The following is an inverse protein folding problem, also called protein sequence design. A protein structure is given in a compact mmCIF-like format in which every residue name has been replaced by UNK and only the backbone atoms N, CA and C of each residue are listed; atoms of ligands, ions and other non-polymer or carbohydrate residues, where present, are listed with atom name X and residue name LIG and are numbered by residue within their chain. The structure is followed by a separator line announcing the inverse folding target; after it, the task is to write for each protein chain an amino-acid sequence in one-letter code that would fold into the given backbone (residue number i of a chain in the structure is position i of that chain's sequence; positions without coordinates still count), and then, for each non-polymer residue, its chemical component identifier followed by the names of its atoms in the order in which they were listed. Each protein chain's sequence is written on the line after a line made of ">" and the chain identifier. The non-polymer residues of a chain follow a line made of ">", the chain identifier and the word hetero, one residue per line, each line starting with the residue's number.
data_IF_774563860926
#
_entry.id   IF_774563860926
#
_cell.length_a   1.000
_cell.length_b   1.000
_cell.length_c   1.000
_cell.angle_alpha   90.00
_cell.angle_beta   90.00
_cell.angle_gamma   90.00
#
_symmetry.space_group_name_H-M   'P 1'
#
loop_
_entity.id
_entity.type
_entity.pdbx_description
1 polymer ?
#
# COMPACT_ATOMS: atom_id res chain seq x y z
N UNK A 1 11.93 -23.77 14.34
CA UNK A 1 10.95 -22.46 13.43
C UNK A 1 10.72 -22.60 12.33
N UNK A 2 9.77 -22.94 11.48
CA UNK A 2 9.50 -22.91 9.59
C UNK A 2 8.93 -21.29 9.97
N UNK A 3 9.23 -21.23 8.46
CA UNK A 3 8.80 -20.01 7.78
C UNK A 3 7.33 -19.91 7.93
N UNK A 4 6.60 -21.07 7.96
CA UNK A 4 4.87 -20.73 8.25
C UNK A 4 4.72 -20.74 9.80
N UNK A 5 5.63 -21.15 10.91
CA UNK A 5 5.25 -20.82 12.29
C UNK A 5 5.75 -19.39 12.56
N UNK A 6 6.52 -18.75 12.24
CA UNK A 6 7.39 -17.22 12.17
C UNK A 6 6.25 -16.64 11.91
N UNK A 7 4.98 -16.89 10.99
CA UNK A 7 4.20 -15.96 10.96
C UNK A 7 2.90 -16.28 10.91
N UNK A 8 2.25 -17.78 11.43
CA UNK A 8 1.21 -18.55 11.94
C UNK A 8 0.60 -17.95 13.20
N UNK A 9 1.87 -18.15 13.83
CA UNK A 9 2.47 -17.74 15.16
C UNK A 9 1.53 -16.30 15.71
N UNK A 10 2.34 -15.58 15.56
CA UNK A 10 2.02 -14.10 15.67
C UNK A 10 0.22 -13.65 14.69
N UNK A 11 -0.26 -14.09 13.74
CA UNK A 11 -1.43 -13.55 13.19
C UNK A 11 -2.42 -14.42 14.23
N UNK A 12 -2.20 -16.17 14.62
CA UNK A 12 -2.84 -16.88 15.80
C UNK A 12 -3.58 -15.84 16.90
N UNK A 13 -2.17 -15.23 17.11
CA UNK A 13 -2.70 -14.18 18.65
C UNK A 13 -2.97 -13.40 18.79
N UNK A 14 -2.55 -12.72 17.12
CA UNK A 14 -4.08 -11.39 17.19
C UNK A 14 -5.05 -11.24 16.42
N UNK A 15 -5.64 -12.89 15.78
CA UNK A 15 -6.87 -13.16 15.62
C UNK A 15 -7.82 -13.47 16.78
N UNK A 16 -6.99 -14.07 17.63
CA UNK A 16 -7.41 -14.46 19.16
C UNK A 16 -7.81 -13.30 19.73
N UNK A 17 -7.06 -11.99 19.79
CA UNK A 17 -7.23 -11.09 20.47
C UNK A 17 -8.12 -10.28 19.47
N UNK A 18 -8.53 -9.85 18.34
CA UNK A 18 -9.56 -9.29 17.35
C UNK A 18 -10.16 -10.37 16.61
N UNK A 19 -10.99 -10.98 17.34
CA UNK A 19 -12.74 -11.34 17.24
C UNK A 19 -13.09 -10.61 15.30
N UNK A 20 -13.07 -9.41 15.83
CA UNK A 20 -13.33 -8.49 14.30
C UNK A 20 -12.88 -7.76 14.42
N UNK A 21 -12.27 -7.88 13.00
CA UNK A 21 -10.69 -6.95 12.43
C UNK A 21 -11.34 -5.79 11.16
N UNK A 22 -10.95 -4.98 11.29
CA UNK A 22 -10.87 -4.02 10.13
C UNK A 22 -9.90 -4.89 9.28
N UNK A 23 -10.24 -4.92 7.91
CA UNK A 23 -9.73 -5.29 6.52
C UNK A 23 -8.25 -4.64 7.00
N UNK A 24 -8.19 -3.38 6.41
CA UNK A 24 -7.03 -2.34 6.48
C UNK A 24 -5.99 -3.03 7.78
N UNK A 25 -6.77 -3.27 9.20
CA UNK A 25 -6.08 -3.39 10.21
C UNK A 25 -4.98 -4.60 10.01
N UNK A 26 -6.03 -5.92 9.60
CA UNK A 26 -5.05 -7.54 9.14
C UNK A 26 -4.02 -6.79 7.91
N UNK A 27 -4.25 -6.34 6.99
CA UNK A 27 -3.79 -5.98 5.68
C UNK A 27 -2.11 -5.63 6.27
N UNK A 28 -2.16 -4.72 7.20
CA UNK A 28 -0.74 -3.86 7.89
C UNK A 28 -0.67 -4.86 8.75
N UNK A 29 -1.26 -5.26 9.92
CA UNK A 29 -0.59 -6.25 10.50
C UNK A 29 -0.07 -7.53 9.96
N UNK A 30 -0.15 -7.87 8.93
CA UNK A 30 0.52 -8.97 8.32
C UNK A 30 1.58 -8.97 7.85
N UNK A 31 1.68 -7.60 6.96
CA UNK A 31 2.91 -6.80 6.45
C UNK A 31 4.17 -6.57 7.56
N UNK A 32 3.35 -6.37 9.02
CA UNK A 32 4.06 -6.12 10.29
C UNK A 32 4.94 -7.89 10.60
N UNK A 33 4.30 -8.24 10.84
CA UNK A 33 4.20 -9.74 11.09
C UNK A 33 5.70 -10.35 10.00
N UNK A 34 5.32 -10.10 8.59
CA UNK A 34 5.84 -10.60 7.75
C UNK A 34 7.48 -10.04 7.52
N UNK A 35 7.22 -8.96 8.00
CA UNK A 35 8.76 -7.98 7.94
C UNK A 35 10.00 -8.27 9.28
N UNK A 36 8.97 -8.49 10.32
CA UNK A 36 9.26 -8.96 11.48
C UNK A 36 10.12 -10.40 11.36
N UNK A 37 9.54 -11.11 10.94
CA UNK A 37 9.69 -12.74 11.24
C UNK A 37 11.32 -13.23 10.51
N UNK A 38 12.02 -12.19 10.42
CA UNK A 38 13.13 -12.01 9.97
C UNK A 38 13.38 -13.89 9.00
N UNK A 39 12.79 -13.92 8.01
CA UNK A 39 12.94 -14.91 6.94
C UNK A 39 14.17 -15.12 6.33
N UNK A 40 14.98 -16.57 6.41
CA UNK A 40 15.73 -16.56 5.46
C UNK A 40 15.18 -16.99 3.82
N UNK A 41 16.03 -16.80 3.09
CA UNK A 41 15.97 -16.74 1.70
C UNK A 41 15.47 -18.02 1.15
N UNK A 42 15.49 -19.22 1.81
CA UNK A 42 15.07 -20.67 1.66
C UNK A 42 13.47 -20.73 1.85
N UNK A 43 13.25 -19.83 3.67
CA UNK A 43 12.33 -20.00 4.21
C UNK A 43 11.15 -18.86 3.14
N UNK A 44 11.87 -17.87 2.73
CA UNK A 44 11.17 -16.78 2.06
C UNK A 44 10.99 -17.78 0.69
N UNK A 45 11.44 -18.48 -0.43
CA UNK A 45 10.94 -19.09 -1.40
C UNK A 45 10.03 -20.05 -0.99
N UNK A 46 10.00 -20.88 0.20
CA UNK A 46 8.52 -21.88 0.10
C UNK A 46 7.18 -20.90 0.11
N UNK A 47 7.48 -20.05 1.59
CA UNK A 47 6.29 -19.29 1.57
C UNK A 47 6.11 -18.68 0.36
N UNK A 48 6.05 -18.35 -0.36
CA UNK A 48 6.30 -17.21 -1.72
C UNK A 48 5.57 -18.64 -2.78
N UNK A 49 5.95 -19.83 -2.51
CA UNK A 49 5.51 -21.24 -3.21
C UNK A 49 4.14 -21.26 -2.67
N UNK A 50 3.88 -21.24 -1.55
CA UNK A 50 2.59 -21.58 -1.03
C UNK A 50 1.21 -20.31 -1.28
N UNK A 51 1.96 -19.31 -0.78
CA UNK A 51 0.74 -18.17 -0.74
C UNK A 51 0.89 -17.71 -2.40
N UNK A 52 1.06 -18.53 -3.35
CA UNK A 52 0.72 -18.38 -4.32
C UNK A 52 2.16 -17.46 -5.46
N UNK A 53 2.39 -18.30 -6.54
CA UNK A 53 3.60 -17.98 -7.64
C UNK A 53 3.08 -16.44 -8.07
N UNK A 54 1.95 -16.33 -8.26
CA UNK A 54 1.60 -15.51 -9.25
C UNK A 54 1.80 -13.81 -8.00
N UNK A 55 2.12 -14.19 -6.85
CA UNK A 55 2.35 -12.98 -5.99
C UNK A 55 4.43 -12.78 -5.45
N UNK A 56 5.02 -11.83 -5.89
CA UNK A 56 6.05 -11.69 -5.85
C UNK A 56 6.55 -10.94 -4.58
N UNK A 57 5.48 -10.69 -3.67
CA UNK A 57 5.55 -10.36 -2.21
C UNK A 57 4.60 -11.22 -1.30
N UNK A 58 5.43 -11.60 -0.17
CA UNK A 58 4.88 -12.99 0.74
C UNK A 58 3.78 -12.46 1.50
N UNK A 59 3.49 -10.96 1.84
CA UNK A 59 2.59 -10.16 2.63
C UNK A 59 1.11 -10.18 1.96
N UNK A 60 1.12 -9.87 0.98
CA UNK A 60 0.21 -9.24 -0.01
C UNK A 60 -0.58 -11.01 -0.73
N UNK A 61 0.12 -11.83 -0.57
CA UNK A 61 0.66 -13.77 -0.81
C UNK A 61 -0.49 -14.13 0.27
N UNK A 62 0.01 -13.89 1.84
CA UNK A 62 -0.58 -14.13 3.16
C UNK A 62 -2.07 -13.49 3.54
N UNK A 63 -1.68 -12.32 3.23
CA UNK A 63 -3.47 -11.51 2.94
C UNK A 63 -4.17 -12.26 1.98
N UNK A 64 -3.85 -12.63 0.92
CA UNK A 64 -4.57 -12.82 0.02
C UNK A 64 -5.41 -14.35 0.38
N UNK A 65 -4.42 -15.20 1.15
CA UNK A 65 -4.93 -16.82 1.01
C UNK A 65 -5.71 -17.36 2.55
N UNK A 66 -5.65 -15.81 3.56
CA UNK A 66 -6.44 -15.57 4.46
C UNK A 66 -7.63 -15.06 4.10
N UNK A 67 -8.08 -14.17 3.69
CA UNK A 67 -9.21 -13.82 2.38
C UNK A 67 -10.22 -15.21 1.82
N UNK A 68 -9.30 -15.88 0.90
CA UNK A 68 -9.46 -16.70 -0.16
C UNK A 68 -10.21 -18.12 1.03
N UNK A 69 -10.21 -18.13 2.52
CA UNK A 69 -10.47 -19.14 3.00
C UNK A 69 -10.34 -20.80 2.78
N UNK A 70 -9.47 -20.60 1.77
CA UNK A 70 -8.61 -21.92 2.09
C UNK A 70 -7.02 -21.83 2.38
N UNK A 71 -7.08 -21.47 3.75
CA UNK A 71 -5.74 -20.55 4.13
C UNK A 71 -4.58 -22.00 4.07
N UNK A 72 -3.65 -21.56 4.35
CA UNK A 72 -2.53 -23.07 4.21
C UNK A 72 -1.89 -22.61 5.94
N UNK A 73 -2.23 -21.64 6.54
CA UNK A 73 -2.18 -22.25 8.00
C UNK A 73 -3.35 -22.25 8.42
N UNK A 74 -3.58 -23.93 8.62
CA UNK A 74 -4.31 -24.63 9.14
C UNK A 74 -4.89 -24.40 10.56
N UNK A 75 -4.04 -23.60 11.25
CA UNK A 75 -3.95 -23.05 12.93
C UNK A 75 -4.80 -21.61 12.81
N UNK A 76 -5.40 -21.27 12.12
CA UNK A 76 -5.59 -20.02 11.60
C UNK A 76 -7.23 -19.94 11.84
N UNK A 77 -8.04 -18.93 12.81
CA UNK A 77 -9.25 -18.99 12.80
C UNK A 77 -9.89 -18.74 11.23
N UNK A 78 -10.49 -19.35 10.65
CA UNK A 78 -11.51 -18.75 9.59
C UNK A 78 -12.46 -17.64 9.25
N UNK A 79 -11.66 -16.75 8.94
CA UNK A 79 -12.44 -15.57 9.01
C UNK A 79 -13.21 -15.11 7.30
N UNK A 80 -14.46 -16.14 7.24
CA UNK A 80 -14.88 -16.73 6.02
C UNK A 80 -16.05 -15.52 5.88
N UNK A 81 -16.34 -14.88 6.62
CA UNK A 81 -17.60 -13.88 7.14
C UNK A 81 -16.72 -12.05 6.97
N UNK A 82 -17.67 -11.09 6.41
CA UNK A 82 -17.46 -9.74 6.92
C UNK A 82 -19.03 -8.73 6.64
N UNK A 83 -18.52 -7.76 7.18
CA UNK A 83 -19.58 -6.69 7.20
C UNK A 83 -18.95 -5.38 6.84
N UNK A 84 -19.68 -4.37 6.35
CA UNK A 84 -19.26 -2.83 6.31
C UNK A 84 -19.87 -2.38 7.32
N UNK A 85 -19.65 -1.17 8.11
CA UNK A 85 -19.65 -0.77 9.20
C UNK A 85 -18.56 0.36 9.62
N UNK A 86 -19.87 1.78 9.69
CA UNK A 86 -18.81 2.99 9.49
C UNK A 86 -17.79 3.47 8.47
N UNK A 87 -18.45 3.00 6.86
CA UNK A 87 -17.33 3.21 6.02
C UNK A 87 -16.53 2.07 6.04
N UNK A 88 -16.12 0.91 6.63
CA UNK A 88 -14.86 0.16 6.73
C UNK A 88 -15.38 -1.22 6.80
N UNK A 89 -14.51 -1.90 6.54
CA UNK A 89 -14.43 -3.90 6.13
C UNK A 89 -14.03 -4.38 7.30
N UNK A 90 -14.88 -4.96 8.28
CA UNK A 90 -14.69 -6.09 9.37
C UNK A 90 -15.49 -7.45 8.72
N UNK A 91 -13.89 -7.96 8.85
CA UNK A 91 -13.94 -9.57 8.85
C UNK A 91 -13.95 -10.53 10.32
N UNK A 92 -14.54 -11.48 10.22
CA UNK A 92 -15.11 -12.60 11.98
C UNK A 92 -15.05 -13.88 11.10
N UNK A 93 -15.29 -14.71 12.35
CA UNK A 93 -15.62 -15.88 11.59
C UNK A 93 -17.35 -16.35 12.05
N UNK A 94 -17.86 -16.67 10.75
CA UNK A 94 -19.25 -17.09 10.38
C UNK A 94 -20.23 -17.92 12.06
N UNK A 95 -19.58 -18.41 12.58
CA UNK A 95 -19.89 -19.68 13.99
C UNK A 95 -20.08 -18.94 14.85
N UNK A 96 -19.50 -17.09 15.12
CA UNK A 96 -19.89 -16.77 16.05
C UNK A 96 -21.05 -15.64 15.80
N UNK A 97 -21.74 -15.24 16.77
CA UNK A 97 -22.98 -14.49 16.66
C UNK A 97 -22.28 -13.12 17.24
N UNK A 98 -22.42 -12.25 16.51
CA UNK A 98 -21.99 -10.50 17.37
C UNK A 98 -23.13 -9.74 16.82
N UNK A 99 -23.29 -8.97 18.25
CA UNK A 99 -24.15 -7.80 18.10
C UNK A 99 -23.15 -6.53 17.79
N UNK A 100 -23.81 -5.89 17.94
CA UNK A 100 -23.80 -3.89 17.33
C UNK A 100 -22.33 -3.52 18.26
N UNK A 101 -22.85 -3.62 19.18
CA UNK A 101 -21.66 -3.38 20.57
C UNK A 101 -20.36 -3.88 20.35
N UNK A 102 -20.34 -5.53 19.45
CA UNK A 102 -18.74 -6.37 19.53
C UNK A 102 -18.29 -5.28 18.45
N UNK A 103 -18.73 -5.23 17.36
CA UNK A 103 -18.37 -4.54 15.97
C UNK A 103 -18.37 -2.62 16.48
N UNK A 104 -19.07 -1.94 17.15
CA UNK A 104 -18.45 -0.84 18.20
C UNK A 104 -17.60 -0.97 18.92
N UNK A 105 -16.93 -1.95 19.79
CA UNK A 105 -15.75 -2.11 20.51
C UNK A 105 -14.51 -2.65 19.69
N UNK A 106 -15.06 -3.48 18.64
CA UNK A 106 -13.87 -3.66 17.34
C UNK A 106 -13.33 -2.63 17.02
N UNK A 107 -14.37 -1.26 16.26
CA UNK A 107 -13.80 -0.45 15.50
C UNK A 107 -13.33 0.78 16.90
N UNK A 108 -13.43 0.86 18.19
CA UNK A 108 -12.78 1.87 19.26
C UNK A 108 -11.16 0.59 19.21
N UNK A 109 -11.59 -0.33 19.17
CA UNK A 109 -10.17 -0.97 19.10
C UNK A 109 -9.09 -0.57 17.56
N UNK A 110 -9.81 -0.93 16.79
CA UNK A 110 -9.23 -0.22 15.59
C UNK A 110 -8.62 1.37 15.46
N UNK A 111 -9.53 2.01 16.25
CA UNK A 111 -9.46 3.92 16.19
C UNK A 111 -8.26 3.96 17.41
N UNK A 112 -7.95 3.07 18.50
CA UNK A 112 -7.03 3.68 19.52
C UNK A 112 -5.70 2.65 18.53
N UNK A 113 -5.72 1.29 17.44
CA UNK A 113 -4.34 1.35 17.09
C UNK A 113 -3.96 2.06 16.11
N UNK A 114 -5.28 2.93 15.03
CA UNK A 114 -4.56 3.96 14.05
C UNK A 114 -2.83 4.74 14.27
N UNK A 115 -2.21 5.19 15.43
CA UNK A 115 -1.07 5.60 14.95
C UNK A 115 -0.04 4.52 14.75
N UNK A 116 -0.41 3.49 15.35
CA UNK A 116 0.75 2.59 15.51
C UNK A 116 0.39 1.87 14.13
N UNK A 117 -0.55 1.38 13.27
CA UNK A 117 -0.56 1.06 12.01
C UNK A 117 -0.31 2.03 11.23
N UNK A 118 -0.26 3.42 11.14
CA UNK A 118 0.49 4.58 10.35
C UNK A 118 1.63 4.08 10.43
N UNK A 119 2.16 4.24 11.43
CA UNK A 119 4.17 3.82 11.52
C UNK A 119 4.12 2.01 10.49
N UNK A 120 3.54 0.93 10.60
CA UNK A 120 3.47 0.56 10.10
C UNK A 120 3.31 0.91 8.26
N UNK A 121 1.72 1.10 8.09
CA UNK A 121 1.80 1.56 6.86
C UNK A 121 3.21 2.51 6.10
N UNK A 122 3.55 3.48 6.55
CA UNK A 122 4.42 4.01 5.99
C UNK A 122 5.67 3.46 6.25
N UNK A 123 6.57 2.18 6.80
CA UNK A 123 7.13 1.40 6.59
C UNK A 123 7.09 0.32 5.58
N UNK A 124 5.52 -0.03 5.57
CA UNK A 124 5.47 -1.26 3.96
C UNK A 124 5.76 -0.20 2.60
N UNK A 125 4.90 1.27 3.26
CA UNK A 125 5.26 1.87 1.67
C UNK A 125 6.27 2.41 1.35
N UNK A 126 7.22 2.65 2.07
CA UNK A 126 8.92 3.22 1.87
C UNK A 126 9.68 1.55 1.68
N UNK A 127 9.23 0.68 2.04
CA UNK A 127 9.90 -0.10 1.58
C UNK A 127 9.47 -0.69 0.29
N UNK A 128 8.13 -0.99 -0.02
CA UNK A 128 7.70 -1.09 -1.51
C UNK A 128 7.97 -0.03 -2.64
N UNK A 129 8.01 1.23 -1.96
CA UNK A 129 8.63 2.28 -2.59
C UNK A 129 10.26 1.25 -3.21
N UNK A 130 11.10 1.68 -2.27
CA UNK A 130 12.47 1.29 -2.63
C UNK A 130 12.63 -0.02 -3.86
N UNK A 131 12.11 -1.40 -3.22
CA UNK A 131 12.40 -2.26 -4.18
C UNK A 131 11.58 -2.51 -5.47
N UNK A 132 10.08 -1.27 -5.69
CA UNK A 132 10.02 -0.84 -7.13
C UNK A 132 11.01 0.09 -7.82
N UNK A 133 11.83 0.99 -6.91
CA UNK A 133 12.66 1.88 -7.70
C UNK A 133 14.16 1.24 -7.96
N UNK A 134 14.49 0.16 -7.27
CA UNK A 134 15.51 -0.94 -7.43
C UNK A 134 15.58 -1.62 -8.47
N UNK A 135 13.95 -1.87 -8.95
CA UNK A 135 14.03 -3.23 -9.76
C UNK A 135 13.68 -1.79 -11.44
N UNK A 136 13.63 -0.67 -11.01
CA UNK A 136 13.59 0.63 -12.01
C UNK A 136 15.18 1.18 -12.47
N UNK A 137 16.17 0.29 -11.92
CA UNK A 137 17.16 0.28 -12.00
C UNK A 137 17.52 1.97 -10.98
N UNK A 138 16.88 2.20 -10.18
CA UNK A 138 17.39 3.84 -9.46
C UNK A 138 17.59 3.28 -8.17
N UNK A 139 19.03 4.27 -7.73
CA UNK A 139 19.24 3.93 -6.34
C UNK A 139 18.97 5.34 -5.28
N UNK A 140 18.92 4.78 -4.44
CA UNK A 140 18.51 5.60 -3.18
C UNK A 140 19.61 6.51 -2.84
N UNK A 141 19.18 7.86 -2.78
CA UNK A 141 20.55 8.90 -2.77
C UNK A 141 19.86 9.55 -1.46
N UNK A 142 19.17 10.11 -1.17
CA UNK A 142 18.31 10.45 0.29
C UNK A 142 17.15 10.37 0.56
N UNK A 143 16.76 9.85 1.57
CA UNK A 143 15.84 9.87 2.50
C UNK A 143 15.93 10.67 4.15
N UNK A 144 14.74 11.42 3.79
CA UNK A 144 14.18 12.72 4.89
C UNK A 144 12.99 12.63 5.25
N UNK A 145 12.64 11.82 6.44
CA UNK A 145 10.88 11.67 6.60
C UNK A 145 10.44 11.50 5.60
N UNK A 146 9.27 11.95 5.23
CA UNK A 146 8.64 11.27 3.88
C UNK A 146 9.19 11.35 2.42
N UNK A 147 9.82 11.71 2.50
CA UNK A 147 10.76 12.49 1.35
C UNK A 147 11.81 11.43 0.64
N UNK A 148 12.08 10.76 -0.35
CA UNK A 148 13.52 9.60 -0.96
C UNK A 148 13.09 10.31 -2.31
N UNK A 149 14.79 10.45 -2.43
CA UNK A 149 15.44 10.95 -3.64
C UNK A 149 16.34 9.93 -4.05
N UNK A 150 16.14 9.29 -5.62
CA UNK A 150 15.99 8.02 -6.11
C UNK A 150 16.75 8.89 -7.71
N UNK A 151 17.98 7.89 -7.84
CA UNK A 151 18.87 8.67 -8.95
C UNK A 151 19.20 7.00 -10.04
N UNK A 152 19.55 7.85 -11.39
CA UNK A 152 19.85 6.10 -12.68
C UNK A 152 20.61 7.66 -13.83
N UNK A 153 21.69 7.37 -13.73
CA UNK A 153 22.16 8.48 -14.45
C UNK A 153 21.76 10.13 -14.68
N UNK A 154 21.69 10.43 -15.32
CA UNK A 154 20.90 11.61 -15.45
C UNK A 154 19.65 11.97 -15.24
N UNK A 155 18.84 10.85 -14.25
CA UNK A 155 17.46 11.23 -14.29
C UNK A 155 17.44 10.76 -12.53
N UNK A 156 16.36 11.73 -11.96
CA UNK A 156 16.84 11.76 -10.51
C UNK A 156 15.32 11.70 -10.24
N UNK A 157 13.96 10.95 -9.66
CA UNK A 157 12.95 10.71 -8.65
C UNK A 157 12.77 11.04 -7.62
N UNK A 158 12.31 12.25 -7.22
CA UNK A 158 11.65 12.62 -6.17
C UNK A 158 10.22 12.31 -5.44
N UNK A 159 9.87 11.86 -4.86
CA UNK A 159 8.93 10.81 -4.33
C UNK A 159 8.62 11.38 -2.70
N UNK A 160 7.48 11.85 -2.70
CA UNK A 160 6.79 12.06 -1.59
C UNK A 160 5.94 10.78 -0.56
N UNK A 161 6.38 10.44 0.40
CA UNK A 161 5.12 9.70 0.49
C UNK A 161 3.88 10.08 1.64
N UNK A 162 2.47 9.74 1.36
CA UNK A 162 1.78 10.31 2.33
C UNK A 162 0.80 9.04 2.50
N UNK A 163 0.45 8.93 3.88
CA UNK A 163 -0.44 7.62 4.46
C UNK A 163 -1.64 7.58 3.70
N UNK A 164 -2.21 8.94 3.27
CA UNK A 164 -3.94 8.69 2.86
C UNK A 164 -3.80 9.69 1.20
N UNK A 165 -4.72 9.65 0.38
CA UNK A 165 -5.04 10.26 -0.23
C UNK A 165 -5.31 11.51 0.07
N UNK A 166 -6.15 11.86 1.06
CA UNK A 166 -6.18 13.18 1.63
C UNK A 166 -5.66 14.17 1.97
N UNK A 167 -4.25 13.84 2.40
CA UNK A 167 -3.21 14.04 2.91
C UNK A 167 -2.23 14.82 1.78
N UNK A 168 -2.47 14.22 0.62
CA UNK A 168 -2.11 14.90 -0.92
C UNK A 168 -2.46 16.97 -0.59
N UNK A 169 -0.91 16.84 -0.75
CA UNK A 169 -0.41 18.76 -0.71
C UNK A 169 0.38 18.93 -2.18
N UNK A 170 -0.46 19.17 -3.24
CA UNK A 170 0.57 19.47 -4.70
C UNK A 170 1.11 21.09 -4.08
N UNK A 171 0.70 21.82 -3.27
CA UNK A 171 1.76 22.89 -3.34
C UNK A 171 3.06 23.04 -2.55
N UNK A 172 2.78 22.29 -1.26
CA UNK A 172 4.13 21.77 -0.23
C UNK A 172 5.12 20.99 -1.47
N UNK A 173 4.44 20.49 -2.24
CA UNK A 173 5.78 19.58 -3.26
C UNK A 173 5.73 20.32 -4.03
N UNK A 174 5.70 21.19 -5.64
CA UNK A 174 5.94 21.94 -6.38
C UNK A 174 7.05 23.33 -5.49
N UNK A 175 6.28 23.83 -4.53
CA UNK A 175 7.66 24.63 -4.03
C UNK A 175 8.94 24.44 -3.86
N UNK A 176 8.99 22.55 -3.04
CA UNK A 176 9.85 21.89 -3.07
C UNK A 176 11.00 22.13 -4.42
N UNK A 177 10.17 21.92 -5.68
CA UNK A 177 10.41 21.76 -6.96
C UNK A 177 11.22 23.04 -7.14
N UNK A 178 10.17 24.09 -6.89
CA UNK A 178 10.98 25.32 -7.60
C UNK A 178 12.45 26.42 -6.47
N UNK A 179 12.67 25.12 -5.51
CA UNK A 179 13.69 25.28 -4.97
C UNK A 179 15.16 24.83 -5.10
N UNK A 180 15.41 23.97 -6.17
CA UNK A 180 16.21 23.06 -5.92
C UNK A 180 17.00 22.75 -7.48
N UNK A 181 18.34 23.90 -7.24
CA UNK A 181 19.10 24.09 -8.83
C UNK A 181 20.26 23.29 -8.27
N UNK A 182 20.10 22.40 -7.41
CA UNK A 182 21.39 21.24 -7.48
C UNK A 182 21.02 19.95 -8.07
N UNK A 183 19.96 19.61 -8.53
CA UNK A 183 19.49 18.21 -9.40
C UNK A 183 20.19 18.73 -10.78
N UNK A 184 21.08 18.11 -11.19
CA UNK A 184 21.58 17.95 -12.74
C UNK A 184 20.73 17.13 -13.40
N UNK A 185 20.22 17.73 -14.02
CA UNK A 185 18.85 16.08 -15.33
C UNK A 185 17.82 16.45 -15.87
N UNK A 186 17.21 15.62 -16.02
CA UNK A 186 15.61 15.58 -15.94
C UNK A 186 15.01 14.95 -14.58
N UNK A 187 14.28 15.35 -13.84
CA UNK A 187 13.56 15.03 -12.23
C UNK A 187 11.88 15.19 -12.06
N UNK A 188 11.69 14.21 -12.06
CA UNK A 188 10.18 13.64 -11.97
C UNK A 188 9.99 13.76 -10.46
N UNK A 189 8.68 14.28 -10.53
CA UNK A 189 7.96 15.07 -9.02
C UNK A 189 6.91 13.78 -8.88
N UNK A 190 7.24 12.99 -8.09
CA UNK A 190 5.81 12.24 -7.81
C UNK A 190 5.51 11.87 -6.07
N UNK A 191 4.35 11.45 -6.19
CA UNK A 191 3.70 11.61 -4.73
C UNK A 191 3.05 10.19 -4.51
N UNK A 192 3.20 9.18 -3.60
CA UNK A 192 2.80 7.98 -3.72
C UNK A 192 2.02 8.15 -2.43
N UNK A 193 1.11 7.38 -2.55
CA UNK A 193 -0.36 7.44 -2.14
C UNK A 193 -1.01 5.37 -1.82
N UNK A 194 -1.02 5.37 -0.83
CA UNK A 194 -1.99 3.83 -0.18
C UNK A 194 -3.30 4.00 -0.89
N UNK A 195 -3.37 2.63 -2.08
CA UNK A 195 -5.37 2.55 -2.11
C UNK A 195 -5.61 2.32 -0.77
N UNK A 196 -7.19 2.71 -1.05
CA UNK A 196 -8.29 2.69 0.08
C UNK A 196 -9.62 2.00 -0.26
N UNK A 197 -9.92 1.57 0.48
CA UNK A 197 -11.43 0.57 0.57
C UNK A 197 -12.60 1.64 -0.17
N UNK A 198 -12.72 3.25 -0.11
CA UNK A 198 -13.47 4.41 -0.80
C UNK A 198 -12.84 4.84 -1.76
N UNK A 199 -13.21 4.67 -3.18
CA UNK A 199 -13.21 5.98 -4.13
C UNK A 199 -12.89 6.68 -3.95
N UNK A 200 -14.04 7.14 -3.31
CA UNK A 200 -15.03 8.89 -3.21
C UNK A 200 -13.69 9.85 -3.49
N UNK A 201 -13.07 9.28 -2.15
CA UNK A 201 -11.43 10.97 -1.90
C UNK A 201 -10.76 10.46 -2.95
N UNK A 202 -10.34 9.65 -3.88
CA UNK A 202 -9.61 9.63 -4.89
C UNK A 202 -10.33 10.53 -6.07
N UNK A 203 -11.43 10.07 -6.27
CA UNK A 203 -12.60 11.02 -7.26
C UNK A 203 -12.40 12.51 -6.89
N UNK A 204 -12.10 12.47 -5.46
CA UNK A 204 -12.18 14.03 -5.12
C UNK A 204 -11.53 14.61 -5.45
N UNK A 205 -10.21 13.94 -5.16
CA UNK A 205 -9.22 14.85 -5.85
C UNK A 205 -8.59 14.77 -6.81
N UNK A 206 -8.86 13.97 -7.91
CA UNK A 206 -8.77 14.41 -9.40
C UNK A 206 -9.85 15.26 -10.26
N UNK A 207 -10.86 15.73 -9.18
CA UNK A 207 -11.19 16.46 -9.77
C UNK A 207 -11.27 17.38 -9.74
N UNK A 208 -10.56 18.29 -8.36
CA UNK A 208 -10.06 19.13 -7.64
C UNK A 208 -8.98 19.61 -7.99
N UNK A 209 -8.07 18.72 -8.54
CA UNK A 209 -6.34 18.54 -8.57
C UNK A 209 -5.67 17.93 -9.59
N UNK A 210 -6.68 17.36 -10.24
CA UNK A 210 -5.84 16.37 -11.10
C UNK A 210 -5.39 17.05 -12.21
N UNK A 211 -5.88 18.22 -13.05
CA UNK A 211 -5.73 19.19 -13.95
C UNK A 211 -3.57 19.69 -13.38
N UNK A 212 -4.35 20.85 -12.33
CA UNK A 212 -3.01 21.32 -11.58
C UNK A 212 -2.21 20.41 -11.29
N UNK A 213 -2.09 19.09 -11.07
CA UNK A 213 -0.92 18.17 -10.74
C UNK A 213 -0.04 17.77 -12.39
N UNK A 214 -1.39 17.36 -13.17
CA UNK A 214 -0.72 17.59 -14.78
C UNK A 214 0.03 19.01 -14.70
N UNK A 215 -0.73 19.97 -14.80
CA UNK A 215 0.20 21.00 -15.27
C UNK A 215 1.39 21.41 -14.89
N UNK A 216 1.63 21.20 -13.38
CA UNK A 216 2.84 21.26 -12.70
C UNK A 216 3.70 19.92 -12.63
N UNK A 217 3.69 18.46 -14.06
CA UNK A 217 4.24 18.07 -14.18
C UNK A 217 4.53 17.00 -12.82
N UNK A 218 3.63 16.94 -12.11
CA UNK A 218 3.50 16.22 -10.76
C UNK A 218 2.33 14.76 -10.88
N UNK A 219 3.42 13.80 -10.79
CA UNK A 219 2.82 12.19 -10.67
C UNK A 219 2.23 11.81 -9.37
N UNK A 220 1.34 11.53 -9.66
CA UNK A 220 0.68 10.74 -8.08
C UNK A 220 0.36 8.94 -8.43
N UNK A 221 1.25 8.26 -7.82
CA UNK A 221 1.00 6.74 -7.75
C UNK A 221 0.36 6.13 -6.53
N UNK A 222 -0.49 5.12 -6.85
CA UNK A 222 -1.13 4.32 -6.24
C UNK A 222 -0.37 3.20 -5.77
N UNK A 223 -0.13 2.97 -4.13
CA UNK A 223 0.69 1.40 -4.10
C UNK A 223 -0.69 0.90 -3.74
N UNK A 224 -0.98 -0.53 -4.00
CA UNK A 224 -2.13 -1.48 -4.12
C UNK A 224 -1.71 -2.37 -3.16
N UNK A 225 -1.49 -2.35 -1.82
CA UNK A 225 -1.02 -2.95 -1.01
C UNK A 225 -1.36 -4.61 -0.75
N UNK A 226 -2.83 -4.87 -0.87
CA UNK A 226 -2.92 -6.08 -0.86
C UNK A 226 -2.86 -6.94 -2.06
N UNK A 227 -2.07 -6.36 -3.27
CA UNK A 227 -1.73 -6.92 -4.01
C UNK A 227 -0.19 -6.80 -4.74
N UNK A 228 0.38 -5.83 -3.27
CA UNK A 228 2.07 -5.84 -3.56
C UNK A 228 2.14 -4.70 -4.79
N UNK A 229 1.63 -3.95 -5.41
CA UNK A 229 1.94 -3.30 -6.30
C UNK A 229 1.67 -1.62 -6.51
N UNK A 230 2.65 -0.94 -7.37
CA UNK A 230 2.24 0.76 -7.60
C UNK A 230 2.20 0.44 -8.88
N UNK A 231 1.18 1.65 -9.21
CA UNK A 231 0.55 1.96 -10.29
C UNK A 231 0.54 3.26 -10.67
N UNK A 232 0.78 4.09 -11.79
CA UNK A 232 -0.15 5.47 -12.17
C UNK A 232 -1.53 5.94 -11.30
N UNK A 233 -1.66 6.93 -11.09
CA UNK A 233 -2.96 7.24 -11.12
C UNK A 233 -3.51 8.62 -11.34
N UNK A 234 -1.84 9.24 -11.81
CA UNK A 234 -2.12 10.74 -11.88
C UNK A 234 -1.26 11.51 -13.06
N UNK A 235 -0.82 11.61 -13.89
CA UNK A 235 -0.01 11.69 -14.31
C UNK A 235 0.77 10.84 -15.48
N UNK A 236 1.70 10.87 -16.05
CA UNK A 236 2.63 9.73 -16.87
C UNK A 236 4.09 9.74 -16.58
N UNK A 237 4.89 8.76 -16.53
CA UNK A 237 6.64 8.47 -16.67
C UNK A 237 7.26 8.85 -18.18
N UNK A 238 7.60 9.45 -18.38
CA UNK A 238 8.54 9.57 -19.50
C UNK A 238 9.74 8.46 -19.52
N UNK A 239 10.08 7.95 -18.32
CA UNK A 239 11.12 6.74 -18.13
C UNK A 239 10.55 5.77 -18.62
N UNK A 240 10.95 4.62 -19.12
CA UNK A 240 10.62 3.49 -19.72
C UNK A 240 11.04 2.33 -18.87
N UNK A 241 11.99 2.78 -18.23
CA UNK A 241 12.40 1.63 -16.77
C UNK A 241 11.07 1.63 -15.55
N UNK A 242 11.08 2.61 -15.23
CA UNK A 242 9.82 2.65 -14.30
C UNK A 242 8.38 2.49 -15.09
N UNK A 243 8.28 2.64 -16.07
CA UNK A 243 6.98 2.23 -16.95
C UNK A 243 7.17 0.36 -16.80
N UNK A 244 8.27 -0.14 -16.96
CA UNK A 244 7.94 -1.74 -17.28
C UNK A 244 7.96 -2.02 -15.54
N UNK A 245 8.12 -1.36 -14.65
CA UNK A 245 7.67 -1.73 -13.46
C UNK A 245 6.68 -1.60 -12.86
N UNK A 246 5.59 -1.03 -13.42
CA UNK A 246 4.03 -1.09 -13.11
C UNK A 246 3.43 -2.24 -13.73
N UNK A 247 2.23 -2.52 -13.13
CA UNK A 247 1.59 -3.69 -13.23
C UNK A 247 0.68 -3.13 -13.76
N UNK A 248 -0.14 -2.06 -14.16
CA UNK A 248 -1.08 -1.41 -14.98
C UNK A 248 -0.31 -0.02 -15.49
N UNK A 249 0.28 0.29 -16.16
CA UNK A 249 0.49 1.43 -16.32
C UNK A 249 -0.27 2.46 -17.22
N UNK A 250 -1.27 2.03 -17.62
CA UNK A 250 -2.51 2.38 -18.60
C UNK A 250 -3.61 3.20 -17.21
N UNK A 251 -3.09 2.81 -16.02
CA UNK A 251 -4.46 3.31 -14.78
C UNK A 251 -4.60 4.45 -15.01
N UNK A 252 -3.35 5.72 -14.99
CA UNK A 252 -3.94 6.85 -15.21
C UNK A 252 -4.69 7.09 -16.22
N UNK A 253 -4.46 6.82 -17.29
CA UNK A 253 -5.14 6.85 -18.65
C UNK A 253 -6.62 6.83 -18.58
N UNK A 254 -6.54 5.28 -17.79
CA UNK A 254 -8.19 5.23 -17.88
C UNK A 254 -8.76 5.98 -16.48
N UNK A 255 -8.47 6.47 -15.71
CA UNK A 255 -8.75 7.13 -14.79
C UNK A 255 -9.26 8.88 -15.72
N UNK A 256 -8.08 9.34 -16.44
CA UNK A 256 -8.81 10.46 -17.07
C UNK A 256 -9.86 10.18 -17.99
N UNK A 257 -9.87 9.10 -18.80
CA UNK A 257 -10.92 9.22 -19.78
C UNK A 257 -12.32 8.42 -19.17
N UNK A 258 -12.33 8.26 -17.76
CA UNK A 258 -13.52 7.83 -16.93
C UNK A 258 -14.42 8.91 -15.96
N UNK A 259 -13.49 9.82 -16.04
CA UNK A 259 -13.38 10.46 -14.99
C UNK A 259 -13.49 12.59 -15.19
N UNK A 260 -13.18 12.43 -16.19
CA UNK A 260 -13.39 13.56 -17.12
C UNK A 260 -14.26 13.75 -17.95
N UNK A 261 -15.43 12.49 -18.12
CA UNK A 261 -16.30 12.19 -18.59
C UNK A 261 -17.71 12.83 -18.14
N UNK A 262 -17.61 13.45 -17.27
CA UNK A 262 -19.02 13.65 -15.99
C UNK A 262 -19.00 15.18 -16.24
N UNK A 263 -18.75 16.15 -17.23
CA UNK A 263 -18.92 17.49 -16.87
C UNK A 263 -20.23 17.55 -17.96
#
# INVERSE_FOLDING_TARGET
>A
MTGIEKISEPLRQLLKSREIIARCELLLRIYDIVDGANLSDRESEELKSLVGEKMERIAPGVFANIMSGETIFSDLPKLDTYTQMSGRIFHFQHTQRYSKRDFDDANRKFLQALPELKKILRASLAKMLKEFMEGAGYALSKESGECFVFTAGERTAEVHLVTSIRSVDLDAVATKTESKTDCVGIVDYIILVPSSESLEPFMQLYREHGAKAEEKEIQIWLATMEKGIIDPFVGYTTDLDIYKQFKNPRLAEMVRSNWCQNE
#
